data_IF_611049028436
#
_entry.id   IF_611049028436
#
_cell.length_a   1.000
_cell.length_b   1.000
_cell.length_c   1.000
_cell.angle_alpha   90.00
_cell.angle_beta   90.00
_cell.angle_gamma   90.00
#
_symmetry.space_group_name_H-M   'P 1'
#
loop_
_entity.id
_entity.type
_entity.pdbx_description
1 polymer ?
#
# COMPACT_ATOMS: atom_id res chain seq x y z
N UNK A 1 -21.56 -25.37 65.46
CA UNK A 1 -20.36 -26.19 65.82
C UNK A 1 -18.82 -25.40 65.26
N UNK A 2 -18.50 -24.57 65.78
CA UNK A 2 -16.91 -24.57 66.75
C UNK A 2 -16.10 -25.76 66.08
N UNK A 3 -14.88 -25.05 65.56
CA UNK A 3 -14.05 -24.22 66.28
C UNK A 3 -12.73 -23.80 65.37
N UNK A 4 -12.35 -22.81 65.85
CA UNK A 4 -11.11 -22.05 66.41
C UNK A 4 -9.90 -23.07 66.49
N UNK A 5 -9.00 -22.91 66.64
CA UNK A 5 -8.15 -21.49 66.94
C UNK A 5 -6.26 -22.19 66.63
N UNK A 6 -5.73 -21.63 66.19
CA UNK A 6 -4.87 -20.29 67.29
C UNK A 6 -3.26 -19.94 65.92
N UNK A 7 -3.37 -18.81 66.37
CA UNK A 7 -1.57 -18.48 65.96
C UNK A 7 -0.31 -18.76 66.19
N UNK A 8 0.61 -18.85 66.22
CA UNK A 8 1.61 -18.52 67.15
C UNK A 8 3.20 -18.00 66.42
N UNK A 9 3.50 -16.53 66.79
CA UNK A 9 4.51 -15.87 66.65
C UNK A 9 5.40 -16.29 66.98
N UNK A 10 6.84 -15.67 66.62
CA UNK A 10 7.74 -15.34 67.73
C UNK A 10 8.67 -14.80 66.42
N UNK A 11 9.74 -13.67 67.74
CA UNK A 11 10.12 -12.82 67.29
C UNK A 11 11.76 -13.19 67.34
N UNK A 12 12.75 -12.25 66.82
CA UNK A 12 14.07 -11.45 67.34
C UNK A 12 14.86 -12.49 66.50
N UNK A 13 15.83 -11.32 66.32
CA UNK A 13 16.97 -10.45 66.61
C UNK A 13 18.04 -9.60 65.92
N UNK A 14 18.18 -8.56 66.11
CA UNK A 14 19.18 -8.03 65.64
C UNK A 14 20.21 -7.92 66.74
N UNK A 15 21.74 -7.52 65.91
CA UNK A 15 22.96 -7.21 66.39
C UNK A 15 23.55 -6.39 65.94
N UNK A 16 23.72 -5.27 65.92
CA UNK A 16 24.89 -4.40 66.48
C UNK A 16 26.10 -4.38 65.54
N UNK A 17 26.27 -2.93 65.02
CA UNK A 17 27.90 -2.32 64.71
C UNK A 17 28.83 -2.42 65.43
N UNK A 18 30.02 -2.44 64.67
CA UNK A 18 31.24 -2.21 65.29
C UNK A 18 32.35 -1.03 64.32
N UNK A 19 32.12 0.02 65.13
CA UNK A 19 32.61 1.11 64.28
C UNK A 19 34.51 1.00 64.62
N UNK A 20 35.30 1.06 63.98
CA UNK A 20 37.13 1.41 64.25
C UNK A 20 36.99 2.61 63.33
N UNK A 21 37.40 3.41 64.08
CA UNK A 21 38.37 4.91 63.94
C UNK A 21 39.97 4.36 63.19
N UNK A 22 39.99 5.06 62.62
CA UNK A 22 41.63 5.33 61.94
C UNK A 22 42.29 6.36 60.52
N UNK A 23 42.48 7.33 60.86
CA UNK A 23 43.49 8.46 60.68
C UNK A 23 44.21 8.70 59.37
N UNK A 24 43.80 9.99 59.31
CA UNK A 24 44.41 10.22 57.90
C UNK A 24 45.85 10.76 57.30
N UNK A 25 46.36 10.14 56.20
CA UNK A 25 47.58 11.26 55.54
C UNK A 25 47.15 11.89 54.21
N UNK A 26 47.49 12.81 54.71
CA UNK A 26 46.99 13.94 53.16
C UNK A 26 48.42 13.92 52.35
N UNK A 27 48.32 13.83 51.55
CA UNK A 27 49.31 13.93 49.85
C UNK A 27 48.80 14.84 49.02
N UNK A 28 49.23 15.61 48.95
CA UNK A 28 48.70 16.46 47.96
C UNK A 28 49.25 16.06 46.58
N UNK A 29 48.68 16.33 45.42
CA UNK A 29 49.28 15.87 44.22
C UNK A 29 48.41 16.48 43.15
N UNK A 30 49.10 17.46 42.94
CA UNK A 30 48.85 18.30 41.78
C UNK A 30 48.90 17.84 40.61
N UNK A 31 47.80 17.58 39.91
CA UNK A 31 47.96 16.65 38.12
C UNK A 31 46.63 17.43 37.15
N UNK A 32 47.46 18.13 36.22
CA UNK A 32 46.59 18.84 35.51
C UNK A 32 45.54 17.96 35.09
N UNK A 33 44.58 18.53 34.28
CA UNK A 33 43.55 17.72 33.65
C UNK A 33 43.76 18.29 32.57
N UNK A 34 44.16 17.41 31.45
CA UNK A 34 43.98 17.47 29.89
C UNK A 34 42.79 16.77 29.90
N UNK A 35 42.13 18.17 29.46
CA UNK A 35 40.60 17.70 28.80
C UNK A 35 40.45 17.06 27.46
N UNK A 36 40.89 15.88 27.33
CA UNK A 36 40.50 15.73 25.96
C UNK A 36 39.01 15.39 25.40
N UNK A 37 38.89 16.13 24.54
CA UNK A 37 37.77 16.46 23.79
C UNK A 37 37.53 15.50 23.31
N UNK A 38 36.47 14.25 23.41
CA UNK A 38 36.28 13.38 22.69
C UNK A 38 35.23 14.31 21.31
N UNK A 39 36.28 14.29 20.30
CA UNK A 39 35.29 14.00 18.86
C UNK A 39 34.08 13.22 18.34
N UNK A 40 32.63 13.63 18.39
CA UNK A 40 31.57 13.12 18.04
C UNK A 40 32.10 11.87 16.97
N UNK A 41 31.70 10.70 16.92
CA UNK A 41 32.22 10.04 16.02
C UNK A 41 31.49 10.55 14.95
N UNK A 42 32.25 10.67 13.52
CA UNK A 42 32.11 11.29 12.24
C UNK A 42 31.00 9.92 11.61
N UNK A 43 29.44 9.79 11.88
CA UNK A 43 28.44 9.25 11.05
C UNK A 43 28.87 9.01 9.90
N UNK A 44 29.44 7.88 9.10
CA UNK A 44 29.68 7.79 7.83
C UNK A 44 28.00 8.19 7.18
N UNK A 45 27.92 9.16 6.29
CA UNK A 45 27.40 9.14 5.48
C UNK A 45 26.98 7.68 4.65
N UNK A 46 25.62 6.93 4.70
CA UNK A 46 25.45 5.70 3.78
C UNK A 46 25.95 6.53 2.35
N UNK A 47 26.28 5.80 1.73
CA UNK A 47 26.88 6.14 0.31
C UNK A 47 25.66 6.78 -0.26
N UNK A 48 25.26 7.72 -1.19
CA UNK A 48 24.92 8.28 -1.45
C UNK A 48 24.42 7.40 -2.98
N UNK A 49 22.88 6.47 -2.77
CA UNK A 49 23.24 5.55 -4.05
C UNK A 49 23.27 6.22 -5.17
N UNK A 50 23.96 5.47 -6.00
CA UNK A 50 23.78 6.38 -7.65
C UNK A 50 22.85 5.85 -8.09
N UNK A 51 22.00 7.22 -8.48
CA UNK A 51 20.72 6.73 -9.11
C UNK A 51 21.07 5.94 -10.52
N UNK A 52 20.92 5.08 -10.58
CA UNK A 52 20.78 3.94 -12.09
C UNK A 52 20.21 4.43 -12.92
N UNK A 53 20.71 5.13 -14.04
CA UNK A 53 19.66 5.34 -15.18
C UNK A 53 18.33 4.83 -15.31
N UNK A 54 17.18 5.46 -15.04
CA UNK A 54 15.94 5.18 -15.11
C UNK A 54 15.29 4.29 -14.01
N UNK A 55 15.39 5.22 -13.12
CA UNK A 55 14.24 5.00 -11.97
C UNK A 55 12.41 5.60 -12.32
N UNK A 56 11.38 4.35 -11.88
CA UNK A 56 10.03 5.25 -11.95
C UNK A 56 10.37 6.84 -10.81
N UNK A 57 9.94 7.72 -11.50
CA UNK A 57 9.33 8.95 -10.82
C UNK A 57 8.46 9.16 -10.23
N UNK A 58 7.55 8.66 -10.52
CA UNK A 58 6.05 8.87 -10.12
C UNK A 58 5.13 7.57 -10.45
N UNK A 59 3.98 7.35 -9.20
CA UNK A 59 3.12 6.43 -9.50
C UNK A 59 2.03 7.57 -10.03
N UNK A 60 1.69 7.00 -11.10
CA UNK A 60 0.34 7.38 -11.81
C UNK A 60 -0.92 6.99 -11.72
N UNK A 61 -1.86 7.00 -12.77
CA UNK A 61 -3.42 6.18 -12.57
C UNK A 61 -3.00 4.56 -12.15
N UNK A 62 -4.43 4.82 -11.06
CA UNK A 62 -4.37 3.25 -10.85
C UNK A 62 -5.52 2.46 -11.62
N UNK A 63 -5.32 1.70 -12.73
CA UNK A 63 -5.89 1.74 -13.91
C UNK A 63 -6.31 0.15 -13.05
N UNK A 64 -7.98 -0.09 -13.60
CA UNK A 64 -8.27 -1.61 -13.69
C UNK A 64 -9.84 -1.99 -15.03
N UNK A 65 -10.02 -2.90 -14.74
CA UNK A 65 -11.02 -3.84 -15.82
C UNK A 65 -12.39 -3.96 -15.54
N UNK A 66 -13.40 -2.86 -15.78
CA UNK A 66 -15.06 -2.97 -15.72
C UNK A 66 -15.81 -3.60 -16.64
N UNK A 67 -16.74 -4.15 -16.40
CA UNK A 67 -17.42 -4.95 -17.28
C UNK A 67 -18.56 -3.97 -18.12
N UNK A 68 -18.74 -2.61 -17.50
CA UNK A 68 -19.61 -1.72 -18.05
C UNK A 68 -18.93 -0.66 -18.12
N UNK A 69 -18.27 0.47 -18.31
CA UNK A 69 -17.95 1.65 -17.98
C UNK A 69 -18.91 2.43 -17.64
N UNK A 70 -20.18 3.26 -18.34
CA UNK A 70 -21.03 3.75 -17.91
C UNK A 70 -21.20 3.21 -16.23
N UNK A 71 -21.66 2.25 -15.70
CA UNK A 71 -22.19 1.71 -14.86
C UNK A 71 -21.36 2.22 -13.40
N UNK A 72 -19.65 2.26 -13.64
CA UNK A 72 -18.87 1.88 -13.56
C UNK A 72 -18.13 3.60 -13.18
N UNK A 73 -18.62 4.57 -14.38
CA UNK A 73 -18.09 6.28 -14.04
C UNK A 73 -19.53 6.55 -13.09
N UNK A 74 -20.39 6.41 -13.53
CA UNK A 74 -21.70 6.51 -12.71
C UNK A 74 -21.29 6.42 -10.98
N UNK A 75 -21.14 5.08 -10.72
CA UNK A 75 -20.45 4.90 -9.44
C UNK A 75 -19.68 6.02 -8.71
N UNK A 76 -18.47 5.56 -9.48
CA UNK A 76 -17.25 6.72 -8.75
C UNK A 76 -17.32 7.66 -8.93
N UNK A 77 -18.18 8.45 -10.15
CA UNK A 77 -18.89 10.25 -9.76
C UNK A 77 -19.88 10.23 -8.95
N UNK A 78 -20.98 9.39 -9.18
CA UNK A 78 -22.09 9.81 -7.99
C UNK A 78 -21.89 9.42 -6.32
N UNK A 79 -21.02 8.21 -6.02
CA UNK A 79 -20.78 7.52 -4.81
C UNK A 79 -19.69 8.33 -4.56
N UNK A 80 -18.64 8.40 -5.09
CA UNK A 80 -17.37 8.78 -4.24
C UNK A 80 -16.75 9.88 -4.69
N UNK A 81 -17.52 10.85 -5.56
CA UNK A 81 -17.38 12.24 -6.06
C UNK A 81 -15.83 12.31 -6.75
N UNK A 82 -15.34 11.11 -7.67
CA UNK A 82 -14.55 11.65 -8.62
C UNK A 82 -15.15 12.13 -9.54
N UNK A 83 -13.99 13.07 -10.45
CA UNK A 83 -14.60 14.13 -11.52
C UNK A 83 -13.83 13.00 -12.76
N UNK A 84 -14.78 12.79 -13.68
CA UNK A 84 -14.50 12.14 -15.24
C UNK A 84 -13.69 13.10 -15.99
N UNK A 85 -12.30 13.14 -16.16
CA UNK A 85 -11.17 13.77 -17.24
C UNK A 85 -11.80 13.55 -18.34
N UNK A 86 -11.75 12.48 -18.94
CA UNK A 86 -11.95 12.20 -20.27
C UNK A 86 -12.13 10.40 -19.95
N UNK A 87 -12.93 10.51 -21.89
CA UNK A 87 -12.79 9.33 -22.36
C UNK A 87 -13.15 9.03 -23.91
N UNK A 88 -11.85 7.68 -23.80
CA UNK A 88 -11.55 7.31 -25.31
C UNK A 88 -11.98 6.08 -25.76
N UNK A 89 -12.02 5.52 -27.29
CA UNK A 89 -12.16 4.34 -27.32
C UNK A 89 -10.64 3.94 -28.05
N UNK A 90 -9.66 2.42 -27.81
CA UNK A 90 -8.61 2.36 -27.64
C UNK A 90 -9.00 1.19 -28.89
N UNK A 91 -7.94 0.64 -29.71
CA UNK A 91 -7.53 -0.41 -30.42
C UNK A 91 -6.42 -0.51 -31.60
N UNK A 92 -6.40 -1.17 -32.35
CA UNK A 92 -5.02 -1.85 -32.75
C UNK A 92 -4.09 -2.01 -32.33
N UNK A 93 -2.99 -2.81 -33.12
CA UNK A 93 -1.83 -3.46 -32.57
C UNK A 93 -1.42 -2.62 -31.73
N UNK A 94 -0.98 -1.31 -31.61
CA UNK A 94 -0.18 -1.44 -30.40
C UNK A 94 -1.05 -1.44 -29.13
N UNK A 95 -2.24 -1.27 -29.04
CA UNK A 95 -2.63 -1.58 -27.85
C UNK A 95 -2.83 -2.95 -27.24
N UNK A 96 -3.10 -3.79 -28.59
CA UNK A 96 -3.39 -4.97 -28.67
C UNK A 96 -1.55 -5.98 -27.73
N UNK A 97 -1.07 -5.50 -28.11
CA UNK A 97 0.71 -5.80 -27.85
C UNK A 97 1.08 -4.72 -26.43
N UNK A 98 0.49 -4.11 -26.24
CA UNK A 98 0.53 -3.86 -25.01
C UNK A 98 -0.11 -4.23 -23.46
N UNK A 99 -1.67 -4.55 -24.32
CA UNK A 99 -2.03 -5.17 -23.16
C UNK A 99 -2.01 -6.85 -23.22
N UNK A 100 -1.41 -7.18 -24.34
CA UNK A 100 -0.94 -8.60 -24.37
C UNK A 100 -2.60 -9.27 -24.59
N UNK A 101 -3.44 -8.74 -25.61
CA UNK A 101 -4.85 -9.04 -25.82
C UNK A 101 -5.19 -8.75 -27.01
N UNK A 102 -5.40 -9.51 -27.92
CA UNK A 102 -5.29 -9.80 -29.62
C UNK A 102 -6.86 -9.87 -29.50
N UNK A 103 -6.68 -8.42 -31.01
CA UNK A 103 -8.36 -8.32 -31.06
C UNK A 103 -8.90 -7.00 -30.25
N UNK A 104 -7.91 -6.80 -29.06
CA UNK A 104 -8.38 -5.93 -27.72
C UNK A 104 -8.91 -4.46 -28.80
N UNK A 105 -10.25 -3.73 -28.16
CA UNK A 105 -11.28 -3.03 -28.73
C UNK A 105 -11.94 -2.56 -27.28
N UNK A 106 -11.38 -1.54 -26.57
CA UNK A 106 -12.01 -0.89 -25.33
C UNK A 106 -12.18 0.32 -24.94
N UNK A 107 -12.77 0.62 -24.27
CA UNK A 107 -13.09 2.35 -23.68
C UNK A 107 -12.35 1.92 -22.35
N UNK A 108 -12.22 3.25 -22.14
CA UNK A 108 -10.93 3.77 -21.31
C UNK A 108 -11.50 5.46 -20.87
N UNK A 109 -11.83 5.25 -19.57
CA UNK A 109 -12.50 6.38 -18.82
C UNK A 109 -11.06 7.12 -17.83
N UNK A 110 -10.74 7.86 -18.01
CA UNK A 110 -9.66 8.57 -16.94
C UNK A 110 -10.61 9.34 -16.06
N UNK A 111 -10.59 8.75 -14.43
CA UNK A 111 -11.48 9.96 -13.11
C UNK A 111 -10.19 10.28 -12.81
N UNK A 112 -10.60 12.00 -11.77
CA UNK A 112 -9.30 12.22 -10.82
C UNK A 112 -10.73 12.24 -9.46
N UNK A 113 -9.53 11.86 -8.18
CA UNK A 113 -10.05 12.68 -6.86
C UNK A 113 -9.17 13.20 -6.10
N UNK A 114 -8.80 14.66 -5.82
CA UNK A 114 -7.33 15.55 -5.20
C UNK A 114 -6.98 15.66 -6.37
N UNK A 115 -5.81 14.85 -6.20
CA UNK A 115 -4.24 15.13 -7.21
C UNK A 115 -4.36 13.37 -8.19
N UNK A 116 -4.68 12.55 -7.26
CA UNK A 116 -4.81 11.12 -7.87
C UNK A 116 -6.07 10.59 -8.93
N UNK A 117 -5.17 9.98 -9.81
CA UNK A 117 -6.28 9.21 -10.75
C UNK A 117 -6.48 7.51 -11.30
N UNK A 118 -7.64 7.40 -11.05
CA UNK A 118 -8.06 6.45 -12.29
C UNK A 118 -8.30 5.97 -13.26
N UNK A 119 -7.95 4.79 -13.82
CA UNK A 119 -8.11 4.50 -15.03
C UNK A 119 -9.03 3.31 -15.36
N UNK A 120 -10.67 3.59 -16.30
CA UNK A 120 -11.64 2.18 -15.70
C UNK A 120 -11.12 2.06 -17.21
N UNK A 121 -11.02 0.54 -17.87
CA UNK A 121 -11.31 0.22 -18.94
C UNK A 121 -12.30 -1.02 -19.07
N UNK A 122 -12.76 -1.09 -20.33
CA UNK A 122 -14.06 -1.81 -20.49
C UNK A 122 -13.93 -2.54 -21.83
N UNK A 123 -13.55 -3.75 -21.92
CA UNK A 123 -13.23 -4.25 -23.06
C UNK A 123 -14.53 -4.57 -23.82
N UNK A 124 -14.56 -3.87 -25.04
CA UNK A 124 -15.63 -4.19 -26.04
C UNK A 124 -15.89 -5.37 -26.79
N UNK A 125 -13.83 -6.04 -26.92
CA UNK A 125 -13.72 -7.37 -27.65
C UNK A 125 -12.25 -7.27 -27.27
N UNK A 126 -11.70 -8.52 -27.17
CA UNK A 126 -12.76 -9.90 -26.48
C UNK A 126 -12.91 -10.04 -25.21
N UNK A 127 -14.39 -10.19 -24.54
CA UNK A 127 -14.83 -9.84 -23.58
C UNK A 127 -13.88 -10.95 -22.36
N UNK A 128 -13.63 -10.23 -21.41
CA UNK A 128 -12.42 -10.68 -20.06
C UNK A 128 -13.41 -11.92 -19.28
N UNK A 129 -12.95 -12.78 -18.78
CA UNK A 129 -13.59 -13.43 -17.24
C UNK A 129 -14.04 -12.47 -16.30
N UNK A 130 -14.96 -12.88 -15.59
CA UNK A 130 -15.48 -12.25 -14.42
C UNK A 130 -14.39 -12.41 -13.26
N UNK A 131 -14.80 -11.36 -12.76
CA UNK A 131 -14.30 -11.27 -11.02
C UNK A 131 -14.39 -11.96 -10.24
N UNK A 132 -13.15 -13.33 -9.57
CA UNK A 132 -13.50 -14.19 -8.76
C UNK A 132 -14.43 -14.46 -7.93
N UNK A 133 -14.99 -15.38 -7.35
CA UNK A 133 -16.20 -15.36 -6.83
C UNK A 133 -15.34 -15.87 -5.55
N UNK A 134 -16.23 -15.45 -4.39
CA UNK A 134 -15.57 -15.71 -2.65
C UNK A 134 -14.17 -15.37 -2.26
N UNK A 135 -13.66 -14.13 -3.44
CA UNK A 135 -12.21 -13.61 -3.11
C UNK A 135 -11.95 -12.96 -2.35
N UNK A 136 -11.24 -13.24 -1.30
CA UNK A 136 -10.42 -12.46 -0.12
C UNK A 136 -9.63 -11.76 0.19
N UNK A 137 -9.56 -10.99 1.31
CA UNK A 137 -8.52 -10.24 1.09
C UNK A 137 -6.81 -10.66 1.34
N UNK A 138 -7.32 -12.23 1.77
CA UNK A 138 -5.57 -12.64 1.70
C UNK A 138 -5.07 -13.54 0.12
N UNK A 139 -6.20 -13.17 -0.65
CA UNK A 139 -5.50 -13.68 -1.79
C UNK A 139 -4.40 -12.88 -2.84
N UNK A 140 -3.59 -13.40 -2.93
CA UNK A 140 -2.26 -12.39 -4.16
C UNK A 140 -3.17 -11.81 -5.13
N UNK A 141 -4.13 -12.12 -5.84
CA UNK A 141 -4.56 -10.91 -6.37
C UNK A 141 -5.56 -9.67 -5.76
N UNK A 142 -5.80 -9.63 -4.39
CA UNK A 142 -6.41 -8.84 -4.00
C UNK A 142 -5.26 -7.08 -3.92
N UNK A 143 -6.33 -6.08 -4.74
CA UNK A 143 -5.57 -4.72 -4.72
C UNK A 143 -6.82 -4.56 -4.53
N UNK A 144 -6.55 -3.22 -3.68
CA UNK A 144 -7.70 -2.09 -3.39
C UNK A 144 -6.43 -0.39 -3.72
N UNK A 145 -7.54 0.46 -3.30
CA UNK A 145 -7.33 1.78 -3.78
C UNK A 145 -8.08 2.18 -2.25
N UNK A 146 -6.74 2.69 -1.63
CA UNK A 146 -7.05 3.29 -0.35
C UNK A 146 -7.84 5.32 -0.85
N UNK A 147 -9.02 5.66 -0.77
CA UNK A 147 -9.47 6.61 -0.46
C UNK A 147 -9.51 7.44 0.71
N UNK A 148 -8.81 8.79 0.75
CA UNK A 148 -9.15 9.33 2.10
C UNK A 148 -10.55 10.18 2.04
N UNK A 149 -11.30 9.72 3.47
CA UNK A 149 -12.52 10.70 3.61
C UNK A 149 -12.29 11.75 4.99
N UNK A 150 -12.77 12.77 5.12
CA UNK A 150 -12.70 13.75 6.22
C UNK A 150 -13.24 13.34 7.15
N UNK A 151 -14.43 12.76 7.05
CA UNK A 151 -15.16 11.95 8.38
C UNK A 151 -15.87 10.72 7.56
N UNK A 152 -15.29 9.32 8.16
CA UNK A 152 -15.45 8.68 7.91
C UNK A 152 -16.88 7.95 8.41
N UNK A 153 -17.55 8.59 9.60
CA UNK A 153 -19.30 8.12 9.86
C UNK A 153 -19.87 8.87 8.43
N UNK A 154 -19.33 10.16 8.26
CA UNK A 154 -20.56 10.55 7.26
C UNK A 154 -20.17 10.08 5.69
N UNK A 155 -18.93 9.10 5.46
CA UNK A 155 -18.57 8.60 4.15
C UNK A 155 -19.46 7.28 4.38
N UNK A 156 -19.11 6.30 5.35
CA UNK A 156 -19.86 5.18 6.17
C UNK A 156 -21.63 5.03 5.65
N UNK A 157 -21.70 6.27 5.90
CA UNK A 157 -23.53 6.55 5.71
C UNK A 157 -23.60 6.41 4.57
N UNK A 158 -23.12 7.23 3.85
CA UNK A 158 -23.16 7.48 2.26
C UNK A 158 -23.05 6.11 1.19
N UNK A 159 -21.71 5.97 1.74
CA UNK A 159 -21.80 4.34 1.19
C UNK A 159 -23.20 3.27 1.08
N UNK A 160 -23.55 3.51 2.25
CA UNK A 160 -24.87 2.38 2.96
C UNK A 160 -26.08 2.92 2.56
N UNK A 161 -26.77 4.20 2.04
CA UNK A 161 -27.43 4.82 1.02
C UNK A 161 -27.15 3.65 -0.17
N UNK A 162 -25.96 4.22 -0.20
CA UNK A 162 -25.68 3.39 -1.61
C UNK A 162 -25.94 2.17 -2.07
N UNK A 163 -26.13 1.25 -1.14
CA UNK A 163 -26.01 -0.24 -0.74
C UNK A 163 -24.67 -1.06 -1.39
N UNK A 164 -23.85 -0.16 -1.02
CA UNK A 164 -22.10 -1.21 -1.29
C UNK A 164 -22.07 -1.98 -0.59
N UNK A 165 -21.51 -3.03 -1.63
CA UNK A 165 -21.39 -4.43 -0.69
C UNK A 165 -20.14 -3.89 0.26
N UNK A 166 -20.14 -4.66 1.27
CA UNK A 166 -19.36 -4.58 2.16
C UNK A 166 -18.43 -5.62 1.96
N UNK A 167 -16.83 -5.25 2.53
CA UNK A 167 -16.00 -6.24 2.19
C UNK A 167 -15.66 -6.95 3.94
N UNK A 168 -14.98 -5.38 4.82
CA UNK A 168 -15.44 -5.17 6.40
C UNK A 168 -16.79 -5.43 6.96
N UNK A 169 -16.57 -5.86 8.38
CA UNK A 169 -17.76 -6.11 8.92
C UNK A 169 -18.01 -4.49 9.48
N UNK A 170 -17.33 -3.45 9.17
CA UNK A 170 -17.85 -1.97 9.64
C UNK A 170 -16.63 -1.83 9.72
N UNK A 171 -16.99 -0.48 9.30
CA UNK A 171 -15.48 0.66 10.12
C UNK A 171 -14.17 0.15 11.42
N UNK A 172 -13.24 -0.19 11.02
CA UNK A 172 -12.52 -0.25 12.10
C UNK A 172 -11.30 0.74 12.60
N UNK A 173 -10.68 0.90 13.63
CA UNK A 173 -10.08 1.85 14.32
C UNK A 173 -8.99 1.29 14.47
N UNK A 174 -7.70 1.87 14.07
CA UNK A 174 -6.63 0.86 14.28
C UNK A 174 -6.32 1.18 15.91
N UNK A 175 -5.76 -0.09 16.69
CA UNK A 175 -5.86 0.01 17.89
C UNK A 175 -4.20 0.95 18.40
N UNK A 176 -4.55 1.62 19.64
CA UNK A 176 -2.60 2.74 20.49
C UNK A 176 -1.97 1.77 19.96
N UNK A 177 -1.53 0.43 20.45
CA UNK A 177 -0.64 -0.44 20.68
C UNK A 177 0.57 -0.16 19.22
N UNK A 178 -0.28 -0.33 17.91
CA UNK A 178 -0.35 0.10 16.94
C UNK A 178 0.54 1.58 16.87
N UNK A 179 1.33 2.01 17.00
CA UNK A 179 1.74 3.37 17.10
C UNK A 179 1.77 3.82 15.88
N UNK A 180 2.27 3.27 14.54
CA UNK A 180 3.09 3.87 13.34
C UNK A 180 0.87 4.20 12.53
N UNK A 181 0.08 3.41 12.71
CA UNK A 181 -1.29 4.23 12.19
C UNK A 181 -2.50 4.04 13.52
N UNK A 182 -1.78 4.12 14.64
CA UNK A 182 -2.98 4.29 15.64
C UNK A 182 -4.08 5.25 15.59
N UNK A 183 -4.99 5.00 15.73
CA UNK A 183 -6.19 6.03 15.49
C UNK A 183 -6.78 6.00 13.87
N UNK A 184 -5.65 5.76 13.05
CA UNK A 184 -6.46 5.48 11.73
C UNK A 184 -8.05 4.91 11.56
N UNK A 185 -8.99 5.21 10.61
CA UNK A 185 -10.10 4.16 10.79
C UNK A 185 -9.89 4.06 8.88
N UNK A 186 -10.51 2.66 9.21
CA UNK A 186 -10.20 1.90 7.66
C UNK A 186 -11.81 1.42 7.30
N UNK A 187 -12.49 1.08 6.33
CA UNK A 187 -13.35 0.34 6.15
C UNK A 187 -13.11 0.10 4.78
N UNK A 188 -13.44 -0.98 4.09
CA UNK A 188 -13.45 -2.03 2.91
C UNK A 188 -14.63 -2.32 2.70
N UNK A 189 -14.89 -2.30 0.88
CA UNK A 189 -15.93 -2.67 0.25
C UNK A 189 -15.63 -2.82 -0.80
N UNK A 190 -17.09 -2.54 -1.62
CA UNK A 190 -16.77 -3.53 -3.12
C UNK A 190 -17.27 -2.47 -3.97
N UNK A 191 -16.74 -2.16 -4.94
CA UNK A 191 -17.47 -1.23 -6.48
C UNK A 191 -18.73 -2.54 -6.96
N UNK A 192 -19.69 -1.69 -8.37
CA UNK A 192 -20.61 -2.62 -8.97
C UNK A 192 -19.99 -3.60 -9.43
N UNK A 193 -18.54 -4.38 -10.00
CA UNK A 193 -17.84 -5.34 -10.38
C UNK A 193 -16.94 -6.23 -9.23
N UNK A 194 -16.77 -5.98 -8.19
CA UNK A 194 -16.59 -6.63 -6.82
C UNK A 194 -15.06 -6.30 -6.76
N UNK A 195 -14.21 -4.84 -7.21
CA UNK A 195 -12.98 -4.57 -6.96
C UNK A 195 -12.86 -4.63 -5.57
N UNK A 196 -11.81 -4.52 -4.99
CA UNK A 196 -12.15 -3.97 -3.22
C UNK A 196 -11.38 -2.24 -3.62
N UNK A 197 -12.61 -1.92 -2.88
CA UNK A 197 -11.93 0.08 -2.07
C UNK A 197 -11.86 -0.02 -0.73
N UNK A 198 -11.03 0.74 -0.53
CA UNK A 198 -11.04 1.17 0.80
C UNK A 198 -11.11 3.03 0.99
N UNK A 199 -12.24 3.11 2.06
CA UNK A 199 -12.07 4.24 2.81
C UNK A 199 -11.39 4.41 3.85
N UNK A 200 -10.02 5.40 4.56
CA UNK A 200 -9.78 5.77 5.50
C UNK A 200 -9.51 7.26 5.93
N UNK A 201 -9.46 7.06 7.41
CA UNK A 201 -9.43 8.81 7.71
C UNK A 201 -7.98 8.83 8.54
N UNK A 202 -7.24 10.04 8.59
CA UNK A 202 -6.41 10.05 9.62
C UNK A 202 -7.59 11.11 10.75
N UNK A 203 -6.66 10.39 12.43
CA UNK A 203 -6.95 11.55 13.27
C UNK A 203 -6.07 12.69 13.30
N UNK A 204 -7.22 13.47 13.72
CA UNK A 204 -6.30 15.05 13.65
C UNK A 204 -5.17 15.06 14.16
N UNK A 205 -4.43 15.68 13.19
CA UNK A 205 -2.61 15.78 13.16
C UNK A 205 -1.92 14.96 13.32
N UNK A 206 -2.55 13.62 12.25
CA UNK A 206 -1.84 12.84 11.82
C UNK A 206 -1.98 12.59 10.36
N UNK A 207 -0.78 12.12 9.54
CA UNK A 207 -1.30 12.01 8.21
C UNK A 207 -0.30 13.52 7.64
N UNK A 208 -0.68 13.38 5.86
CA UNK A 208 -0.42 14.78 5.38
C UNK A 208 -1.23 16.03 5.78
N UNK A 209 -0.95 17.02 5.86
CA UNK A 209 -1.73 18.24 5.81
C UNK A 209 -3.28 17.91 4.67
N UNK A 210 -2.69 17.87 3.60
CA UNK A 210 -3.81 17.67 2.67
C UNK A 210 -5.02 16.45 3.51
N UNK A 211 -4.60 15.75 4.22
CA UNK A 211 -5.78 14.86 4.34
C UNK A 211 -6.49 15.52 5.82
N UNK A 212 -6.03 16.59 6.11
CA UNK A 212 -6.96 17.03 6.79
C UNK A 212 -8.15 17.96 6.93
N UNK A 213 -7.86 18.04 5.49
CA UNK A 213 -9.16 19.14 5.07
C UNK A 213 -10.18 18.70 5.43
N UNK A 214 -11.50 19.84 5.48
CA UNK A 214 -12.88 19.08 5.74
C UNK A 214 -13.63 19.94 4.71
N UNK A 215 -13.24 20.51 3.68
CA UNK A 215 -13.91 21.20 2.37
C UNK A 215 -15.05 19.98 2.20
N UNK A 216 -14.55 19.18 1.72
CA UNK A 216 -14.85 17.98 1.21
C UNK A 216 -14.94 16.71 1.70
N UNK A 217 -15.91 15.74 1.09
CA UNK A 217 -15.92 14.12 2.04
C UNK A 217 -14.73 13.53 1.48
N UNK A 218 -14.70 13.34 0.22
CA UNK A 218 -13.71 12.48 0.09
C UNK A 218 -12.36 13.19 -1.28
N UNK A 219 -11.35 12.99 -0.64
CA UNK A 219 -10.02 13.87 -0.51
C UNK A 219 -9.13 13.86 -1.69
N UNK A 220 -8.72 12.54 -2.30
CA UNK A 220 -8.25 11.62 -2.54
C UNK A 220 -7.72 10.17 -2.54
N UNK A 221 -6.82 9.87 -3.37
CA UNK A 221 -5.88 8.66 -3.10
C UNK A 221 -4.42 8.67 -2.26
N UNK A 222 -4.59 8.01 -1.00
CA UNK A 222 -3.28 8.07 -0.36
C UNK A 222 -2.31 6.93 -0.85
N UNK A 223 -3.13 6.09 -1.14
CA UNK A 223 -2.24 4.26 -1.97
C UNK A 223 -2.58 3.28 -2.86
N UNK A 224 -2.50 2.09 -3.16
CA UNK A 224 -2.71 1.32 -3.53
C UNK A 224 -2.02 -0.04 -2.70
N UNK A 225 -3.10 -0.89 -2.57
CA UNK A 225 -2.42 -1.82 -1.83
C UNK A 225 -2.81 -3.27 -2.68
N UNK A 226 -1.70 -4.62 -2.29
CA UNK A 226 -1.30 -5.80 -3.38
C UNK A 226 -1.19 -6.27 -2.23
N UNK A 227 -1.74 -7.59 -2.24
CA UNK A 227 -1.08 -8.79 -1.39
C UNK A 227 0.19 -9.31 -1.58
N UNK A 228 0.59 -9.39 -1.14
CA UNK A 228 1.80 -10.28 -1.69
C UNK A 228 2.31 -11.36 -0.77
N UNK A 229 3.15 -12.37 -1.34
CA UNK A 229 3.93 -13.40 -0.76
C UNK A 229 4.92 -13.27 0.11
N UNK A 230 5.34 -12.36 -0.18
CA UNK A 230 7.13 -12.13 0.16
C UNK A 230 7.17 -10.79 0.25
N UNK A 231 7.39 -9.79 0.86
CA UNK A 231 7.26 -8.70 1.24
C UNK A 231 9.03 -8.29 1.08
N UNK A 232 9.90 -9.22 0.80
CA UNK A 232 11.51 -8.88 0.70
C UNK A 232 11.85 -8.87 -0.80
N UNK A 233 10.93 -10.26 -1.31
CA UNK A 233 10.53 -9.96 -2.84
C UNK A 233 10.10 -8.48 -3.34
N UNK A 234 9.31 -8.42 -2.89
CA UNK A 234 8.40 -7.42 -3.37
C UNK A 234 9.12 -6.06 -3.47
N UNK A 235 10.11 -5.77 -2.29
CA UNK A 235 11.21 -4.88 -1.96
C UNK A 235 12.07 -5.28 -3.01
N UNK A 236 12.67 -5.99 -3.61
CA UNK A 236 13.84 -6.84 -4.46
C UNK A 236 12.83 -5.98 -6.09
N UNK A 237 11.74 -6.07 -6.04
CA UNK A 237 11.45 -5.65 -7.36
C UNK A 237 10.94 -4.35 -7.30
N UNK A 238 10.44 -3.31 -6.38
CA UNK A 238 10.07 -2.02 -6.22
C UNK A 238 10.93 -1.35 -6.05
N UNK A 239 11.89 -1.61 -4.96
CA UNK A 239 12.71 -0.66 -3.98
C UNK A 239 13.92 -1.11 -5.38
N UNK A 240 14.67 -2.17 -5.47
CA UNK A 240 15.76 -2.53 -6.11
C UNK A 240 15.94 -2.22 -7.21
N UNK A 241 14.87 -2.49 -7.98
CA UNK A 241 15.06 -2.41 -9.39
C UNK A 241 14.18 -0.61 -10.22
N UNK A 242 13.19 -0.81 -9.21
CA UNK A 242 12.52 0.52 -9.77
C UNK A 242 12.56 1.60 -9.04
N UNK A 243 13.25 1.54 -7.89
CA UNK A 243 13.88 2.99 -7.50
C UNK A 243 12.83 3.42 -6.44
N UNK A 244 11.89 2.46 -5.45
CA UNK A 244 11.34 3.29 -4.87
C UNK A 244 11.89 3.36 -3.22
N UNK A 245 11.01 3.87 -2.19
CA UNK A 245 11.75 4.35 -1.39
C UNK A 245 10.75 3.12 -0.23
N UNK A 246 11.12 2.91 1.12
CA UNK A 246 10.21 2.18 1.79
C UNK A 246 9.89 3.63 3.14
N UNK A 247 8.76 4.01 2.78
CA UNK A 247 8.14 4.63 3.29
C UNK A 247 7.57 4.76 5.03
N UNK A 248 7.12 3.35 5.08
CA UNK A 248 6.94 3.10 6.43
C UNK A 248 6.95 1.36 6.67
N UNK A 249 6.55 1.00 7.81
CA UNK A 249 6.46 -0.27 8.34
C UNK A 249 5.40 -1.13 9.44
N UNK A 250 4.56 -1.59 9.17
CA UNK A 250 4.02 -1.96 10.46
C UNK A 250 3.32 -3.42 10.45
N UNK A 251 2.90 -4.05 11.52
CA UNK A 251 2.59 -5.30 12.37
C UNK A 251 1.34 -5.12 12.56
N UNK A 252 0.28 -5.38 11.76
CA UNK A 252 -1.22 -5.21 12.40
C UNK A 252 -1.83 -6.58 12.39
N UNK A 253 -2.65 -6.94 13.37
CA UNK A 253 -3.22 -7.93 13.76
C UNK A 253 -4.44 -7.69 15.17
N UNK A 254 -5.09 -8.89 15.44
CA UNK A 254 -6.16 -8.69 16.16
C UNK A 254 -7.48 -8.66 15.82
N UNK A 255 -8.59 -8.11 16.61
CA UNK A 255 -10.30 -8.75 16.10
C UNK A 255 -10.45 -7.30 14.70
N UNK A 256 -9.82 -6.42 15.45
CA UNK A 256 -10.06 -4.60 14.52
C UNK A 256 -9.72 -5.03 12.82
N UNK A 257 -8.36 -5.57 12.90
CA UNK A 257 -7.95 -6.84 11.51
C UNK A 257 -8.13 -7.25 10.83
N UNK A 258 -8.73 -8.52 11.79
CA UNK A 258 -9.38 -9.67 11.20
C UNK A 258 -11.07 -8.96 10.64
N UNK A 259 -11.66 -7.32 11.39
CA UNK A 259 -12.97 -7.43 11.23
C UNK A 259 -12.55 -6.46 9.80
N UNK A 260 -11.57 -5.73 9.44
CA UNK A 260 -11.12 -5.00 8.33
C UNK A 260 -11.10 -5.66 7.16
N UNK A 261 -10.05 -7.23 6.96
CA UNK A 261 -10.01 -7.72 6.10
C UNK A 261 -11.22 -8.62 5.79
N UNK A 262 -11.97 -9.34 6.81
CA UNK A 262 -12.66 -9.99 6.56
C UNK A 262 -12.01 -11.78 6.90
N UNK A 263 -10.52 -11.53 7.39
CA UNK A 263 -9.86 -12.74 7.24
C UNK A 263 -9.66 -13.36 8.71
N UNK A 264 -10.25 -14.17 9.39
CA UNK A 264 -10.62 -14.11 10.77
C UNK A 264 -8.72 -14.84 11.20
N UNK A 265 -8.11 -14.62 12.55
CA UNK A 265 -6.52 -14.67 12.86
C UNK A 265 -5.81 -14.03 11.80
N UNK A 266 -6.14 -12.61 11.09
CA UNK A 266 -5.38 -11.91 10.18
C UNK A 266 -4.64 -11.15 11.17
N UNK A 267 -2.98 -11.87 10.49
CA UNK A 267 -1.54 -10.87 10.83
C UNK A 267 -0.90 -10.43 9.98
N UNK A 268 -1.03 -9.55 9.26
CA UNK A 268 -0.35 -8.40 8.56
C UNK A 268 1.15 -8.43 8.74
N UNK A 269 2.21 -8.31 8.10
CA UNK A 269 3.42 -7.17 7.72
C UNK A 269 2.53 -6.41 6.56
N UNK A 270 2.73 -5.06 7.16
CA UNK A 270 2.46 -4.14 5.95
C UNK A 270 3.26 -3.28 5.95
N UNK A 271 3.75 -3.01 4.52
CA UNK A 271 5.48 -2.08 3.85
C UNK A 271 4.82 -1.10 2.66
N UNK A 272 4.78 0.44 3.37
CA UNK A 272 4.44 1.24 1.73
C UNK A 272 5.78 1.83 1.37
N UNK A 273 5.61 1.58 0.29
CA UNK A 273 6.57 2.22 -0.83
C UNK A 273 6.03 3.60 -1.50
N UNK A 274 7.06 4.28 -2.16
CA UNK A 274 7.03 5.26 -2.62
C UNK A 274 8.26 5.83 -3.78
N UNK A 275 7.49 6.18 -4.82
CA UNK A 275 8.13 7.09 -5.86
C UNK A 275 8.22 8.55 -5.60
N UNK A 276 8.94 9.37 -6.42
CA UNK A 276 9.06 10.75 -5.59
C UNK A 276 8.15 11.20 -6.04
N UNK A 277 6.74 10.83 -6.79
CA UNK A 277 5.06 11.97 -7.04
C UNK A 277 4.60 10.46 -6.76
N UNK A 278 3.08 11.00 -6.48
CA UNK A 278 1.69 10.32 -7.07
C UNK A 278 1.56 9.28 -5.24
N UNK A 279 0.38 8.17 -5.20
CA UNK A 279 0.47 7.38 -4.49
C UNK A 279 1.12 6.37 -3.65
N UNK A 280 1.43 5.95 -2.77
CA UNK A 280 2.02 4.81 -2.35
C UNK A 280 1.89 3.44 -2.92
N UNK A 281 2.43 2.39 -2.88
CA UNK A 281 2.23 0.72 -3.33
C UNK A 281 2.52 0.55 -1.64
N UNK A 282 1.22 0.03 -1.17
CA UNK A 282 1.87 -1.00 -0.14
C UNK A 282 1.72 -2.54 -0.29
N UNK A 283 2.30 -2.87 0.40
CA UNK A 283 2.52 -4.69 0.62
C UNK A 283 1.66 -5.02 1.60
N UNK A 284 1.08 -6.22 1.33
CA UNK A 284 0.43 -6.94 2.49
C UNK A 284 0.59 -8.05 2.64
N UNK A 285 1.79 -7.86 3.15
CA UNK A 285 2.14 -9.69 3.59
C UNK A 285 1.52 -10.45 4.40
N UNK A 286 0.48 -11.62 4.67
CA UNK A 286 -0.34 -12.05 5.29
C UNK A 286 0.44 -13.42 5.86
N UNK A 287 0.68 -12.85 7.52
CA UNK A 287 2.15 -13.83 8.29
C UNK A 287 0.98 -15.06 8.47
N UNK A 288 -0.14 -14.71 8.93
CA UNK A 288 -1.42 -15.65 8.91
C UNK A 288 -2.56 -14.98 8.81
N UNK A 289 -3.45 -15.61 8.25
CA UNK A 289 -3.49 -17.46 7.95
C UNK A 289 -2.57 -16.93 6.51
N UNK A 290 -1.90 -17.98 5.92
CA UNK A 290 -1.14 -18.41 4.92
C UNK A 290 -1.87 -18.90 3.43
N UNK A 291 -3.15 -18.86 3.45
CA UNK A 291 -3.86 -19.64 2.76
C UNK A 291 -4.42 -18.89 1.53
N UNK A 292 -4.14 -17.88 1.43
CA UNK A 292 -4.18 -16.75 0.75
C UNK A 292 -3.97 -17.81 -1.08
N UNK A 293 -5.23 -17.71 -2.16
CA UNK A 293 -4.92 -18.37 -3.32
C UNK A 293 -4.02 -17.35 -4.20
N UNK A 294 -2.77 -18.15 -5.02
CA UNK A 294 -2.12 -17.32 -5.62
C UNK A 294 -2.64 -16.56 -7.15
N UNK A 295 -2.21 -15.40 -7.90
CA UNK A 295 -2.92 -15.06 -8.75
C UNK A 295 -3.37 -15.55 -9.77
N UNK A 296 -4.32 -15.97 -10.51
CA UNK A 296 -4.58 -16.75 -11.80
C UNK A 296 -3.55 -16.69 -12.91
N UNK A 297 -2.70 -17.60 -13.21
CA UNK A 297 -1.70 -17.67 -14.14
C UNK A 297 -2.34 -17.11 -15.29
N UNK A 298 -3.13 -17.53 -15.76
CA UNK A 298 -3.49 -17.18 -17.07
C UNK A 298 -4.65 -15.94 -17.50
N UNK A 299 -4.43 -14.81 -16.03
CA UNK A 299 -5.59 -13.40 -15.92
C UNK A 299 -4.51 -13.14 -17.19
N UNK A 300 -5.53 -12.06 -17.75
CA UNK A 300 -5.49 -11.08 -18.96
C UNK A 300 -5.54 -10.00 -18.46
N UNK A 301 -5.41 -9.02 -19.72
CA UNK A 301 -5.52 -7.12 -19.21
C UNK A 301 -7.33 -7.04 -18.95
N UNK A 302 -7.99 -7.81 -20.12
CA UNK A 302 -9.59 -7.95 -20.45
C UNK A 302 -10.20 -8.35 -19.37
N UNK A 303 -9.75 -9.37 -18.20
CA UNK A 303 -10.34 -10.23 -17.42
C UNK A 303 -10.63 -8.92 -15.91
N UNK A 304 -11.77 -9.43 -15.31
CA UNK A 304 -12.18 -8.59 -13.85
C UNK A 304 -11.69 -8.20 -12.62
N UNK A 305 -10.58 -9.26 -12.84
CA UNK A 305 -9.24 -9.48 -11.97
C UNK A 305 -8.14 -8.22 -12.40
N UNK A 306 -8.16 -8.23 -13.29
CA UNK A 306 -7.12 -7.04 -14.09
C UNK A 306 -6.88 -5.62 -12.90
N UNK A 307 -6.07 -5.66 -12.24
CA UNK A 307 -5.67 -4.27 -12.19
C UNK A 307 -3.94 -3.94 -12.60
N UNK A 308 -4.18 -2.39 -12.89
CA UNK A 308 -1.84 -2.05 -12.78
C UNK A 308 -2.39 -0.78 -12.34
N UNK A 309 -0.63 -0.36 -12.41
CA UNK A 309 -0.58 0.51 -11.70
C UNK A 309 0.47 0.91 -12.34
N UNK A 310 0.10 2.64 -12.84
CA UNK A 310 1.04 3.11 -13.77
C UNK A 310 1.94 3.66 -13.55
N UNK A 311 3.72 3.59 -13.89
CA UNK A 311 4.72 3.61 -13.10
C UNK A 311 5.55 4.32 -13.92
N UNK A 312 5.13 5.83 -14.10
CA UNK A 312 6.24 7.08 -14.98
C UNK A 312 7.45 6.99 -14.49
N UNK A 313 8.38 7.06 -15.79
CA UNK A 313 9.76 6.95 -16.13
C UNK A 313 9.95 8.00 -17.17
N UNK A 314 11.64 8.32 -16.80
CA UNK A 314 12.28 9.46 -18.08
C UNK A 314 12.96 8.68 -18.58
N UNK A 315 13.18 6.93 -18.60
CA UNK A 315 13.79 6.36 -19.46
C UNK A 315 13.74 4.87 -19.71
N UNK A 316 12.44 4.84 -20.01
CA UNK A 316 11.77 3.26 -20.54
C UNK A 316 12.84 2.54 -21.01
N UNK A 317 13.26 2.86 -21.56
CA UNK A 317 14.76 1.38 -22.39
C UNK A 317 15.24 1.16 -21.58
N UNK A 318 15.99 2.11 -20.77
CA UNK A 318 16.77 1.59 -19.40
C UNK A 318 16.12 0.47 -18.37
N UNK A 319 14.77 1.34 -17.84
CA UNK A 319 14.20 0.24 -16.94
C UNK A 319 13.80 -0.95 -17.83
N UNK A 320 13.52 -0.76 -18.90
CA UNK A 320 13.31 -2.04 -20.14
C UNK A 320 14.54 -3.20 -19.68
N UNK A 321 15.57 -2.52 -20.21
CA UNK A 321 16.82 -3.44 -20.07
C UNK A 321 17.16 -3.81 -18.42
N UNK A 322 16.93 -3.47 -17.65
CA UNK A 322 17.18 -3.68 -15.73
C UNK A 322 15.69 -5.01 -15.22
N UNK A 323 14.35 -4.17 -16.01
CA UNK A 323 13.33 -5.25 -16.04
C UNK A 323 13.56 -7.00 -16.65
N UNK A 324 14.17 -7.08 -18.32
CA UNK A 324 15.11 -7.91 -18.77
C UNK A 324 15.80 -8.50 -17.76
N UNK A 325 17.01 -8.09 -17.47
CA UNK A 325 18.02 -8.84 -16.98
C UNK A 325 17.60 -9.38 -15.85
N UNK A 326 16.68 -8.61 -14.79
CA UNK A 326 16.17 -10.12 -13.49
C UNK A 326 14.85 -10.61 -13.67
N UNK A 327 15.27 -10.81 -15.20
CA UNK A 327 13.89 -12.35 -15.78
C UNK A 327 12.32 -11.46 -15.51
N UNK A 328 11.82 -10.85 -15.20
CA UNK A 328 10.58 -10.04 -14.93
C UNK A 328 9.89 -10.30 -15.65
N UNK A 329 8.69 -10.84 -15.76
CA UNK A 329 7.07 -11.29 -16.74
C UNK A 329 6.93 -10.70 -17.27
N UNK A 330 7.15 -10.05 -18.59
CA UNK A 330 6.40 -9.41 -19.50
C UNK A 330 5.06 -9.86 -19.87
N UNK A 331 4.52 -8.90 -20.56
CA UNK A 331 2.71 -9.09 -20.46
C UNK A 331 3.11 -8.68 -22.62
N UNK A 332 3.82 -7.26 -22.32
CA UNK A 332 4.28 -7.22 -23.44
C UNK A 332 4.56 -7.33 -24.27
N UNK A 333 5.28 -7.74 -25.44
CA UNK A 333 6.87 -7.83 -25.94
C UNK A 333 8.36 -7.51 -25.45
N UNK A 334 7.51 -5.77 -25.32
CA UNK A 334 8.97 -4.99 -24.89
C UNK A 334 8.17 -3.60 -24.72
N UNK A 335 9.19 -2.74 -24.43
CA UNK A 335 7.87 -1.10 -24.59
C UNK A 335 7.39 -1.19 -26.00
N UNK A 336 6.34 -0.58 -26.03
CA UNK A 336 5.36 -0.64 -27.42
C UNK A 336 4.85 0.95 -27.69
N UNK A 337 4.68 1.58 -28.41
CA UNK A 337 4.58 3.15 -28.79
C UNK A 337 3.28 3.09 -29.42
N UNK A 338 2.54 3.83 -28.66
CA UNK A 338 1.30 4.23 -29.31
C UNK A 338 0.90 5.28 -29.70
N UNK A 339 0.41 5.18 -31.78
CA UNK A 339 0.64 6.52 -31.92
C UNK A 339 -0.34 7.55 -31.84
N UNK A 340 -1.43 7.35 -31.38
CA UNK A 340 -2.32 8.60 -31.17
C UNK A 340 -2.53 9.10 -29.48
N UNK A 341 -1.20 8.41 -28.70
CA UNK A 341 -1.42 9.07 -27.39
C UNK A 341 -2.78 8.76 -26.51
N UNK A 342 -3.43 8.01 -27.09
CA UNK A 342 -4.97 7.91 -26.27
C UNK A 342 -4.87 7.27 -25.11
N UNK A 343 -3.98 6.74 -24.31
CA UNK A 343 -3.75 6.64 -23.13
C UNK A 343 -2.93 7.23 -22.21
N UNK A 344 -2.65 8.72 -22.71
CA UNK A 344 -2.03 10.03 -21.91
C UNK A 344 -0.71 9.58 -21.72
N UNK A 345 0.04 8.56 -22.86
CA UNK A 345 1.30 8.76 -23.20
C UNK A 345 1.94 7.52 -24.25
N UNK A 346 3.23 8.51 -25.05
CA UNK A 346 3.43 7.38 -26.18
C UNK A 346 4.09 6.32 -25.98
N UNK A 347 4.77 5.94 -25.10
CA UNK A 347 5.51 4.75 -25.19
C UNK A 347 5.41 3.97 -23.24
N UNK A 348 4.94 2.87 -23.62
CA UNK A 348 4.55 1.25 -22.28
C UNK A 348 5.46 0.41 -22.40
N UNK A 349 4.79 -0.33 -21.34
CA UNK A 349 5.34 -1.60 -21.26
C UNK A 349 4.55 -2.32 -20.01
N UNK A 350 4.36 -3.32 -20.61
CA UNK A 350 3.27 -4.12 -19.21
C UNK A 350 4.38 -5.29 -18.55
N UNK A 351 4.12 -5.60 -17.37
CA UNK A 351 4.94 -6.51 -16.45
C UNK A 351 4.22 -7.07 -15.27
N UNK A 352 4.57 -8.26 -15.34
CA UNK A 352 4.07 -7.94 -13.57
C UNK A 352 4.79 -8.43 -13.02
N UNK A 353 4.62 -8.38 -11.31
CA UNK A 353 5.51 -8.26 -10.29
C UNK A 353 5.34 -9.95 -9.97
N UNK A 354 6.96 -9.98 -8.91
CA UNK A 354 6.79 -11.35 -8.11
C UNK A 354 5.24 -11.93 -7.66
N UNK A 355 4.14 -11.89 -7.48
CA UNK A 355 3.01 -12.40 -7.26
C UNK A 355 1.77 -12.18 -8.05
N UNK A 356 2.50 -11.25 -9.60
CA UNK A 356 1.78 -11.25 -10.50
C UNK A 356 0.50 -10.13 -10.83
N UNK A 357 1.08 -9.16 -9.74
CA UNK A 357 0.14 -7.70 -9.86
C UNK A 357 0.74 -7.22 -11.42
N UNK A 358 0.15 -6.72 -12.21
CA UNK A 358 0.29 -5.66 -13.20
C UNK A 358 0.83 -4.08 -13.19
N UNK A 359 2.19 -3.82 -13.67
CA UNK A 359 2.74 -2.54 -13.55
C UNK A 359 2.51 -2.14 -14.78
N UNK A 360 2.31 -1.16 -15.26
CA UNK A 360 2.21 -0.09 -16.60
C UNK A 360 3.46 0.76 -16.36
N UNK A 361 4.71 0.31 -16.77
CA UNK A 361 5.54 1.55 -17.07
C UNK A 361 5.59 2.34 -18.61
N UNK A 362 5.68 3.69 -18.26
CA UNK A 362 5.40 4.23 -19.45
C UNK A 362 6.11 5.18 -19.01
N UNK A 363 6.54 6.20 -20.55
CA UNK A 363 7.28 7.22 -20.80
C UNK A 363 6.00 8.60 -20.98
N UNK A 364 5.94 9.47 -20.24
CA UNK A 364 5.00 10.17 -20.45
C UNK A 364 5.16 11.33 -21.71
#
# INVERSE_FOLDING_TARGET
MRGRTAASALRGSTPRALAITGLAWRTIALAGALAFAASPPVRAAAPARAQGPAAVVAVGAIGFTVSDLDRAVEFYTGVLEFRKISETEVAGEGFERLRGVFGARARVALLQLGDEQLELTEYLAPEGSRFPELSRGNDLWFQHVAIIVSDMDRAYARLREHRVRHASTGPQRIPDWNRAAAGIRAFYFRDPDGHFLEILSFPRGKGPARWQDQSWLFLGIDHTAITVSDTEKSLAFYRDRLGFTVAGESENHGPEQEHLNNVFGARLRITSVRAARGPAIEFLEYLAPRDGRPYPADARANDLVHWQTRLETRGLAGVERALRAARVRFVSPGAVTLPDGGLGFRSGLLVRDPDGHAMEVVEP
#
